data_IF_369851638405
#
_entry.id   IF_369851638405
#
_cell.length_a   1.000
_cell.length_b   1.000
_cell.length_c   1.000
_cell.angle_alpha   90.00
_cell.angle_beta   90.00
_cell.angle_gamma   90.00
#
_symmetry.space_group_name_H-M   'P 1'
#
loop_
_entity.id
_entity.type
_entity.pdbx_description
1 polymer ?
#
# COMPACT_ATOMS: atom_id res chain seq x y z
N UNK A 1 1.89 2.91 -18.18
CA UNK A 1 0.86 2.89 -17.18
C UNK A 1 2.17 2.31 -16.23
N UNK A 2 2.53 2.68 -15.12
CA UNK A 2 3.35 2.13 -13.48
C UNK A 2 2.08 2.24 -12.44
N UNK A 3 2.33 1.11 -11.76
CA UNK A 3 2.53 1.04 -9.93
C UNK A 3 3.67 0.65 -9.46
N UNK A 4 3.51 1.47 -8.06
CA UNK A 4 4.72 1.45 -7.20
C UNK A 4 5.09 -0.38 -6.54
N UNK A 5 6.29 -0.24 -6.14
CA UNK A 5 6.77 -1.96 -6.30
C UNK A 5 5.93 -2.37 -4.98
N UNK A 6 4.74 -2.20 -4.32
CA UNK A 6 3.99 -3.01 -2.87
C UNK A 6 2.90 -2.62 -2.84
N UNK A 7 2.44 -1.77 -4.69
CA UNK A 7 1.18 -1.15 -4.60
C UNK A 7 0.37 -0.49 -3.64
N UNK A 8 1.13 0.68 -2.80
CA UNK A 8 0.42 1.27 -1.56
C UNK A 8 -0.54 2.33 -2.63
N UNK A 9 -0.23 2.47 -3.70
CA UNK A 9 -1.01 3.66 -4.53
C UNK A 9 -1.78 2.64 -5.00
N UNK A 10 -3.14 2.66 -4.85
CA UNK A 10 -4.72 1.40 -5.88
C UNK A 10 -4.34 2.46 -7.35
N UNK A 11 -4.53 1.30 -8.05
CA UNK A 11 -4.24 1.89 -9.42
C UNK A 11 -5.35 0.16 -9.85
N UNK A 12 -6.51 0.83 -10.65
CA UNK A 12 -7.50 -0.05 -11.60
C UNK A 12 -7.42 0.32 -12.85
N UNK A 13 -7.81 -0.56 -13.97
CA UNK A 13 -7.88 -0.51 -14.98
C UNK A 13 -8.92 -1.50 -15.60
N UNK A 14 -9.83 -0.69 -16.90
CA UNK A 14 -10.51 -1.92 -17.96
C UNK A 14 -9.76 -1.71 -19.59
N UNK A 15 -10.18 -2.67 -19.78
CA UNK A 15 -9.85 -2.90 -21.26
C UNK A 15 -11.35 -2.94 -22.08
N UNK A 16 -11.23 -2.55 -23.29
CA UNK A 16 -12.51 -2.58 -24.62
C UNK A 16 -12.26 -3.57 -25.11
N UNK A 17 -13.61 -4.53 -25.71
CA UNK A 17 -13.38 -4.95 -27.01
C UNK A 17 -12.99 -4.23 -28.11
N UNK A 18 -13.03 -3.35 -28.16
CA UNK A 18 -12.40 -2.19 -29.30
C UNK A 18 -10.72 -1.63 -29.23
N UNK A 19 -10.44 -2.16 -28.13
CA UNK A 19 -9.11 -2.03 -28.03
C UNK A 19 -8.96 -0.71 -27.16
N UNK A 20 -10.40 -0.08 -26.63
CA UNK A 20 -9.83 1.23 -26.04
C UNK A 20 -9.15 0.69 -24.70
N UNK A 21 -8.86 1.50 -23.54
CA UNK A 21 -8.03 1.21 -22.21
C UNK A 21 -8.03 2.37 -21.23
N UNK A 22 -9.09 2.11 -19.78
CA UNK A 22 -9.12 3.52 -18.91
C UNK A 22 -8.49 2.70 -17.54
N UNK A 23 -8.17 3.36 -17.13
CA UNK A 23 -7.65 3.48 -15.98
C UNK A 23 -7.75 4.78 -14.90
N UNK A 24 -7.63 4.35 -13.13
CA UNK A 24 -8.12 5.30 -12.50
C UNK A 24 -7.20 4.93 -11.19
N UNK A 25 -7.46 5.66 -9.99
CA UNK A 25 -6.99 5.01 -8.70
C UNK A 25 -8.09 4.77 -7.81
N UNK A 26 -9.40 4.61 -8.40
CA UNK A 26 -10.68 4.29 -7.88
C UNK A 26 -11.50 3.47 -8.68
N UNK A 27 -11.96 2.39 -8.25
CA UNK A 27 -12.62 1.84 -9.33
C UNK A 27 -14.51 2.70 -9.55
N UNK A 28 -14.76 2.84 -8.96
CA UNK A 28 -15.93 4.06 -8.92
C UNK A 28 -15.73 4.96 -10.11
N UNK A 29 -14.63 5.39 -10.55
CA UNK A 29 -14.33 6.49 -11.73
C UNK A 29 -14.34 5.55 -12.75
N UNK A 30 -13.92 4.47 -12.90
CA UNK A 30 -14.58 3.69 -14.29
C UNK A 30 -15.42 2.64 -14.60
N UNK A 31 -16.91 3.03 -13.36
CA UNK A 31 -17.89 2.44 -13.32
C UNK A 31 -18.73 3.25 -14.61
N UNK A 32 -18.87 4.21 -14.75
CA UNK A 32 -19.62 4.70 -16.21
C UNK A 32 -19.10 4.45 -17.19
N UNK A 33 -17.87 4.14 -17.70
CA UNK A 33 -17.53 3.91 -18.72
C UNK A 33 -17.68 1.97 -19.18
N UNK A 34 -18.49 1.36 -18.28
CA UNK A 34 -18.33 -0.18 -18.45
C UNK A 34 -19.97 0.09 -19.17
N UNK A 35 -20.45 -1.08 -20.11
CA UNK A 35 -21.60 -1.05 -20.48
C UNK A 35 -22.60 -1.69 -19.70
N UNK A 36 -22.13 -2.54 -18.45
CA UNK A 36 -23.03 -3.49 -17.39
C UNK A 36 -21.95 -3.16 -16.14
N UNK A 37 -22.95 -2.63 -15.27
CA UNK A 37 -21.89 -2.84 -13.53
C UNK A 37 -22.61 -4.08 -13.08
N UNK A 38 -21.67 -5.14 -13.14
CA UNK A 38 -22.34 -5.90 -12.38
C UNK A 38 -21.34 -6.75 -11.15
N UNK A 39 -21.84 -7.56 -10.28
CA UNK A 39 -20.44 -7.84 -9.19
C UNK A 39 -20.04 -9.07 -9.89
N UNK A 40 -18.84 -9.43 -9.67
CA UNK A 40 -18.07 -10.34 -9.93
C UNK A 40 -18.09 -11.30 -8.47
N UNK A 41 -19.47 -12.43 -8.33
CA UNK A 41 -19.44 -13.40 -7.84
C UNK A 41 -18.23 -14.29 -7.39
N UNK A 42 -17.21 -14.30 -7.79
CA UNK A 42 -16.56 -15.36 -7.34
C UNK A 42 -15.22 -14.45 -6.51
N UNK A 43 -15.21 -13.44 -6.87
CA UNK A 43 -14.53 -12.00 -5.88
C UNK A 43 -15.27 -12.26 -4.77
N UNK A 44 -16.60 -11.85 -4.65
CA UNK A 44 -17.52 -11.79 -3.64
C UNK A 44 -17.24 -13.03 -2.58
N UNK A 45 -17.47 -14.38 -3.02
CA UNK A 45 -17.37 -15.51 -2.56
C UNK A 45 -15.82 -15.43 -1.58
N UNK A 46 -14.76 -15.60 -2.62
CA UNK A 46 -13.42 -15.18 -1.99
C UNK A 46 -13.46 -14.36 -0.64
N UNK A 47 -13.61 -12.38 -0.55
CA UNK A 47 -14.01 -12.16 -0.06
C UNK A 47 -14.80 -12.54 1.45
N UNK A 48 -16.13 -13.07 1.42
CA UNK A 48 -16.46 -13.87 2.45
C UNK A 48 -16.04 -14.84 3.16
N UNK A 49 -15.48 -15.54 2.47
CA UNK A 49 -14.19 -17.05 2.87
C UNK A 49 -13.39 -16.14 3.30
N UNK A 50 -12.29 -15.86 2.71
CA UNK A 50 -11.26 -15.68 3.23
C UNK A 50 -10.37 -14.02 3.43
N UNK A 51 -11.41 -13.30 3.13
CA UNK A 51 -10.90 -12.13 3.15
C UNK A 51 -9.80 -11.57 2.46
N UNK A 52 -9.41 -12.42 1.44
CA UNK A 52 -8.48 -12.25 0.36
C UNK A 52 -8.86 -11.67 -0.94
N UNK A 53 -9.31 -10.46 -1.09
CA UNK A 53 -10.00 -9.75 -2.44
C UNK A 53 -8.93 -9.16 -3.29
N UNK A 54 -7.74 -9.12 -2.47
CA UNK A 54 -6.69 -8.15 -2.88
C UNK A 54 -5.28 -8.93 -3.37
N UNK A 55 -5.63 -10.66 -3.35
CA UNK A 55 -4.32 -11.29 -3.70
C UNK A 55 -4.73 -11.64 -5.26
N UNK A 56 -5.53 -11.54 -6.17
CA UNK A 56 -6.17 -11.37 -7.46
C UNK A 56 -6.15 -9.91 -8.90
N UNK A 57 -5.67 -10.22 -9.45
CA UNK A 57 -5.98 -8.80 -10.46
C UNK A 57 -7.38 -8.52 -10.96
N UNK A 58 -8.14 -9.54 -10.65
CA UNK A 58 -9.81 -9.34 -10.79
C UNK A 58 -10.43 -8.23 -9.18
N UNK A 59 -11.72 -7.71 -10.07
CA UNK A 59 -11.91 -6.69 -8.76
C UNK A 59 -13.10 -7.43 -8.53
N UNK A 60 -14.14 -6.49 -7.56
CA UNK A 60 -15.54 -7.12 -6.91
C UNK A 60 -16.38 -6.77 -7.88
N UNK A 61 -15.99 -5.92 -9.39
CA UNK A 61 -16.78 -5.25 -10.04
C UNK A 61 -16.33 -6.66 -11.18
N UNK A 62 -16.86 -7.34 -12.14
CA UNK A 62 -16.44 -7.55 -13.18
C UNK A 62 -16.36 -6.47 -14.41
N UNK A 63 -14.61 -7.01 -15.52
CA UNK A 63 -14.30 -5.93 -16.15
C UNK A 63 -13.50 -5.08 -15.65
N UNK A 64 -13.42 -4.72 -14.22
CA UNK A 64 -12.32 -3.95 -13.68
C UNK A 64 -10.85 -4.93 -12.60
N UNK A 65 -10.09 -4.74 -13.13
CA UNK A 65 -9.02 -5.74 -12.89
C UNK A 65 -7.68 -4.27 -12.26
N UNK A 66 -7.49 -4.57 -11.28
CA UNK A 66 -6.56 -4.23 -10.17
C UNK A 66 -4.86 -4.20 -10.36
N UNK A 67 -4.31 -2.83 -11.46
CA UNK A 67 -2.75 -3.21 -11.97
C UNK A 67 -1.87 -3.94 -11.23
N UNK A 68 -1.14 -4.77 -11.51
CA UNK A 68 -0.28 -5.61 -10.03
C UNK A 68 1.24 -4.63 -9.73
N UNK A 69 1.37 -4.84 -8.83
CA UNK A 69 2.43 -4.23 -7.98
C UNK A 69 3.74 -4.85 -8.48
N UNK A 70 4.49 -3.34 -8.65
CA UNK A 70 6.02 -3.52 -9.12
C UNK A 70 5.73 -3.46 -10.77
N UNK A 71 4.86 -3.41 -11.29
CA UNK A 71 4.69 -3.24 -12.51
C UNK A 71 4.55 -2.01 -13.73
N UNK A 72 4.95 -2.17 -14.67
CA UNK A 72 4.24 -1.09 -15.68
C UNK A 72 3.74 -1.70 -17.24
N UNK A 73 3.29 -1.21 -17.57
CA UNK A 73 2.34 -1.82 -18.87
C UNK A 73 2.70 -0.35 -20.38
N UNK A 74 3.08 -1.07 -21.09
CA UNK A 74 2.91 -0.44 -22.31
C UNK A 74 1.11 -0.89 -22.97
N UNK A 75 0.72 0.42 -23.47
CA UNK A 75 -1.08 0.29 -24.57
C UNK A 75 -0.37 0.70 -25.74
N UNK A 76 -0.44 -0.31 -26.46
CA UNK A 76 -0.21 0.34 -27.72
C UNK A 76 -1.42 -0.50 -29.02
N UNK A 77 -1.64 0.17 -29.75
CA UNK A 77 -2.40 -0.39 -30.93
C UNK A 77 -3.34 -1.20 -30.23
N UNK A 78 -4.31 -1.18 -29.10
CA UNK A 78 -5.07 -1.81 -28.55
C UNK A 78 -4.34 -3.01 -28.13
N UNK A 79 -3.35 -3.21 -27.44
CA UNK A 79 -2.50 -4.12 -26.70
C UNK A 79 -2.55 -3.61 -25.57
N UNK A 80 -2.18 -4.47 -24.65
CA UNK A 80 -1.68 -4.27 -23.02
C UNK A 80 -0.37 -4.96 -22.99
N UNK A 81 0.62 -4.39 -22.84
CA UNK A 81 1.67 -5.34 -22.39
C UNK A 81 2.34 -5.23 -21.13
N UNK A 82 1.99 -5.90 -19.96
CA UNK A 82 2.47 -5.85 -18.78
C UNK A 82 3.87 -6.50 -18.26
N UNK A 83 4.39 -5.83 -17.57
CA UNK A 83 6.08 -5.75 -17.49
C UNK A 83 6.04 -5.82 -15.89
N UNK A 84 6.57 -6.74 -15.03
CA UNK A 84 6.86 -6.58 -14.09
C UNK A 84 7.94 -6.30 -13.51
N UNK A 85 8.63 -5.22 -13.10
CA UNK A 85 10.25 -4.70 -12.71
C UNK A 85 10.64 -4.75 -11.63
N UNK A 86 10.02 -5.36 -10.80
CA UNK A 86 9.88 -5.59 -9.37
C UNK A 86 9.54 -6.66 -8.79
N UNK A 87 9.99 -7.39 -7.73
CA UNK A 87 10.19 -8.84 -7.11
C UNK A 87 11.00 -8.93 -5.76
N UNK A 88 10.22 -8.51 -4.68
CA UNK A 88 10.93 -8.34 -3.24
C UNK A 88 11.64 -9.89 -3.07
N UNK A 89 11.80 -10.86 -3.80
CA UNK A 89 12.36 -12.10 -3.52
C UNK A 89 14.00 -11.84 -3.91
N UNK A 90 13.99 -11.13 -5.25
CA UNK A 90 14.90 -11.03 -6.07
C UNK A 90 16.01 -10.15 -5.34
N UNK A 91 15.67 -9.40 -4.15
CA UNK A 91 15.98 -8.09 -3.43
C UNK A 91 16.44 -8.33 -1.79
N UNK A 92 16.45 -9.67 -1.92
CA UNK A 92 16.56 -10.56 -0.09
C UNK A 92 18.03 -9.63 0.04
N UNK A 93 18.56 -8.95 1.19
CA UNK A 93 19.83 -9.05 1.91
C UNK A 93 20.25 -10.50 2.60
N UNK A 94 21.64 -10.07 2.45
CA UNK A 94 22.09 -11.15 3.66
C UNK A 94 21.71 -10.99 5.08
N UNK A 95 21.57 -11.50 5.70
CA UNK A 95 21.24 -11.88 7.46
C UNK A 95 22.68 -11.95 8.01
N UNK A 96 22.57 -11.35 9.18
CA UNK A 96 23.61 -11.52 9.40
C UNK A 96 23.53 -13.03 10.68
N UNK A 97 24.88 -13.32 10.92
CA UNK A 97 24.72 -14.70 11.90
C UNK A 97 24.11 -14.90 13.28
N UNK A 98 24.50 -13.05 13.70
CA UNK A 98 24.04 -13.23 15.47
C UNK A 98 22.84 -12.63 15.75
N UNK A 99 22.65 -12.83 16.76
CA UNK A 99 20.99 -12.44 16.82
C UNK A 99 21.35 -10.84 16.93
N UNK A 100 22.33 -10.15 18.10
CA UNK A 100 22.83 -8.51 18.05
C UNK A 100 22.90 -8.05 16.78
N UNK A 101 23.76 -8.74 15.61
CA UNK A 101 23.83 -8.11 14.60
C UNK A 101 22.54 -8.00 13.80
N UNK A 102 21.41 -8.94 13.50
CA UNK A 102 20.01 -8.96 13.42
C UNK A 102 19.73 -8.12 13.78
N UNK A 103 20.29 -7.66 15.14
CA UNK A 103 18.69 -6.40 15.52
C UNK A 103 18.96 -5.24 15.39
N UNK A 104 20.24 -4.89 15.05
CA UNK A 104 21.04 -3.92 14.41
C UNK A 104 20.60 -3.54 13.63
N UNK A 105 20.89 -4.68 12.19
CA UNK A 105 20.35 -4.26 10.86
C UNK A 105 18.93 -4.38 10.85
N UNK A 106 18.10 -4.79 11.60
CA UNK A 106 16.59 -4.41 11.66
C UNK A 106 16.70 -2.91 12.03
N UNK A 107 17.43 -2.57 13.06
CA UNK A 107 16.68 -1.16 13.68
C UNK A 107 16.95 0.45 12.86
N UNK A 108 18.44 -0.41 11.97
CA UNK A 108 18.59 0.43 10.73
C UNK A 108 17.93 0.85 9.78
N UNK A 109 17.29 0.08 9.38
CA UNK A 109 16.55 -0.47 7.99
C UNK A 109 15.08 0.01 8.91
N UNK A 110 14.48 -0.21 9.89
CA UNK A 110 13.30 0.35 10.05
C UNK A 110 13.58 1.81 10.82
N UNK A 111 14.77 2.48 10.66
CA UNK A 111 14.65 3.75 10.82
C UNK A 111 14.75 4.67 9.59
N UNK A 112 15.51 4.02 8.86
CA UNK A 112 15.72 4.29 7.39
C UNK A 112 14.06 4.36 6.64
N UNK A 113 13.76 3.35 7.11
CA UNK A 113 11.97 3.04 5.87
C UNK A 113 11.19 4.31 6.63
N UNK A 114 11.27 4.44 7.82
CA UNK A 114 10.24 5.50 8.43
C UNK A 114 10.81 6.91 8.32
N UNK A 115 12.08 7.66 8.20
CA UNK A 115 13.00 8.27 7.40
C UNK A 115 12.35 8.82 6.09
N UNK A 116 12.79 8.19 5.23
CA UNK A 116 11.93 8.50 4.23
C UNK A 116 10.67 8.73 4.12
N UNK A 117 10.13 7.87 4.51
CA UNK A 117 8.58 7.84 4.74
C UNK A 117 7.84 9.65 5.52
N UNK A 118 8.95 9.85 6.34
CA UNK A 118 8.66 11.42 6.70
C UNK A 118 8.91 12.39 5.72
N UNK A 119 9.68 11.92 4.36
CA UNK A 119 9.58 13.39 3.39
C UNK A 119 7.71 13.32 2.85
N UNK A 120 7.44 14.51 3.03
CA UNK A 120 5.91 14.56 2.55
C UNK A 120 5.91 16.43 2.64
N UNK A 121 5.06 16.58 1.26
CA UNK A 121 4.66 18.27 1.39
C UNK A 121 3.37 18.45 2.27
N UNK A 122 2.93 17.40 2.74
CA UNK A 122 1.35 17.44 3.89
C UNK A 122 1.45 17.08 5.09
N UNK A 123 0.87 17.28 6.35
CA UNK A 123 0.96 17.14 7.43
C UNK A 123 1.09 15.09 7.61
N UNK A 124 1.13 15.01 8.61
CA UNK A 124 1.58 13.45 8.76
C UNK A 124 1.39 13.16 9.63
N UNK A 125 0.46 12.07 9.47
CA UNK A 125 -0.75 11.37 10.74
C UNK A 125 -0.24 9.81 10.86
N UNK A 126 0.08 8.98 12.01
CA UNK A 126 -0.23 8.04 12.46
C UNK A 126 -1.15 7.29 13.14
N UNK A 127 -1.60 6.10 12.64
CA UNK A 127 -2.78 5.13 12.91
C UNK A 127 -1.83 4.59 14.54
N UNK A 128 -2.61 4.74 15.84
CA UNK A 128 -1.94 4.74 16.80
C UNK A 128 -3.09 3.55 17.47
N UNK A 129 -2.84 2.30 17.76
CA UNK A 129 -3.70 1.25 17.93
C UNK A 129 -2.86 0.27 19.37
N UNK A 130 -1.96 1.10 19.86
CA UNK A 130 -1.69 0.62 21.46
C UNK A 130 -1.33 -0.77 21.39
N UNK A 131 -1.04 -1.15 20.05
CA UNK A 131 0.06 -1.97 19.79
C UNK A 131 1.79 -1.95 19.09
N UNK A 132 2.31 -2.95 19.63
CA UNK A 132 3.71 -2.98 19.19
C UNK A 132 4.41 -1.77 18.26
N UNK A 133 3.78 -2.71 16.86
CA UNK A 133 4.28 -2.02 15.87
C UNK A 133 3.69 -0.40 15.33
N UNK A 134 2.40 -0.23 16.00
CA UNK A 134 2.28 1.21 16.31
C UNK A 134 3.07 2.07 16.67
N UNK A 135 3.15 2.08 17.81
CA UNK A 135 3.81 2.74 19.06
C UNK A 135 5.16 2.79 18.04
N UNK A 136 5.97 1.23 17.97
CA UNK A 136 7.18 1.55 17.47
C UNK A 136 7.37 2.29 16.10
N UNK A 137 6.79 2.90 15.29
CA UNK A 137 6.75 3.54 14.51
C UNK A 137 6.70 5.40 14.51
N UNK A 138 5.88 5.61 15.79
CA UNK A 138 5.36 6.92 16.48
C UNK A 138 6.88 7.43 17.00
N UNK A 139 7.67 5.74 17.63
CA UNK A 139 8.66 6.46 18.40
C UNK A 139 10.03 6.51 17.44
N UNK A 140 9.74 5.53 16.21
CA UNK A 140 11.13 5.83 15.43
C UNK A 140 11.28 6.98 14.91
N UNK A 141 10.04 7.71 14.40
CA UNK A 141 9.63 9.44 13.93
C UNK A 141 9.85 10.06 14.97
N UNK A 142 9.67 10.16 16.01
CA UNK A 142 10.37 11.44 17.56
C UNK A 142 11.55 11.03 17.59
N UNK A 143 12.65 9.89 17.47
CA UNK A 143 14.13 9.64 17.44
C UNK A 143 14.04 9.80 15.83
N UNK A 144 13.80 10.07 15.12
CA UNK A 144 14.52 10.89 13.31
C UNK A 144 14.48 11.66 13.55
N UNK A 145 13.31 12.71 14.42
CA UNK A 145 13.31 14.32 14.28
C UNK A 145 13.87 15.15 15.16
N UNK A 146 14.29 14.08 16.25
CA UNK A 146 15.20 14.87 16.91
C UNK A 146 16.94 14.63 16.79
N UNK A 147 17.24 13.67 15.99
CA UNK A 147 18.59 12.95 15.72
C UNK A 147 19.14 13.11 14.20
N UNK A 148 18.06 13.22 13.41
CA UNK A 148 18.32 13.46 12.08
C UNK A 148 17.85 14.67 11.22
N UNK A 149 18.80 15.28 10.79
CA UNK A 149 18.55 16.53 10.45
C UNK A 149 17.96 15.71 8.42
N UNK A 150 16.82 16.18 8.16
CA UNK A 150 16.54 16.37 6.81
C UNK A 150 15.34 17.21 6.24
N UNK A 151 15.90 17.83 5.71
CA UNK A 151 15.42 19.22 5.11
C UNK A 151 13.93 19.28 4.47
N UNK A 152 14.03 17.39 3.94
CA UNK A 152 12.23 17.27 3.21
C UNK A 152 11.49 16.98 4.43
N UNK A 153 12.03 16.02 5.40
CA UNK A 153 11.19 15.85 6.57
C UNK A 153 9.97 16.90 6.80
N UNK A 154 8.47 16.48 7.17
CA UNK A 154 7.51 17.40 7.53
C UNK A 154 7.81 17.76 8.49
N UNK A 155 7.59 19.53 9.12
CA UNK A 155 7.86 19.05 10.80
C UNK A 155 6.79 18.81 11.10
N UNK A 156 5.71 18.88 10.69
CA UNK A 156 3.97 18.70 11.45
C UNK A 156 3.52 17.23 10.65
N UNK A 157 4.78 16.54 11.51
CA UNK A 157 4.80 15.59 11.69
C UNK A 157 3.74 14.14 13.27
N UNK A 158 3.18 15.39 13.82
CA UNK A 158 2.84 14.73 15.84
C UNK A 158 1.47 14.58 15.56
N UNK A 159 1.13 13.72 14.42
CA UNK A 159 -0.60 13.79 14.59
C UNK A 159 -0.81 11.98 14.90
N UNK A 160 -1.15 11.55 16.27
CA UNK A 160 -1.77 10.16 16.18
C UNK A 160 -2.97 10.16 16.06
N UNK A 161 -3.57 9.03 15.69
CA UNK A 161 -5.12 8.57 15.43
C UNK A 161 -5.55 7.55 15.86
N UNK A 162 -6.15 7.38 17.33
CA UNK A 162 -6.58 6.29 17.96
C UNK A 162 -8.10 5.90 17.47
N UNK A 163 -8.24 4.29 17.04
CA UNK A 163 -9.75 3.92 17.29
C UNK A 163 -10.32 3.74 18.17
N UNK A 164 -11.79 4.67 18.87
CA UNK A 164 -11.84 4.88 20.02
C UNK A 164 -13.45 4.39 19.70
N UNK A 165 -13.88 3.44 21.00
CA UNK A 165 -15.11 2.90 21.03
C UNK A 165 -15.47 2.38 22.15
N UNK A 166 -15.77 3.55 22.80
CA UNK A 166 -15.77 3.45 24.61
C UNK A 166 -16.85 2.14 25.21
N UNK A 167 -16.20 2.02 26.11
CA UNK A 167 -16.81 0.52 26.87
C UNK A 167 -17.33 -0.89 26.07
N UNK A 168 -16.32 -0.98 24.84
CA UNK A 168 -16.25 -1.52 23.78
C UNK A 168 -14.59 -2.68 23.92
N UNK A 169 -14.55 -4.09 23.63
CA UNK A 169 -13.78 -4.71 23.41
C UNK A 169 -12.62 -4.14 22.16
N UNK A 170 -12.97 -3.48 21.30
CA UNK A 170 -12.36 -2.86 19.91
C UNK A 170 -11.65 -1.51 20.27
N UNK A 171 -12.10 -0.98 21.75
CA UNK A 171 -11.90 -0.09 22.19
C UNK A 171 -10.15 0.18 21.93
N UNK A 172 -9.27 0.86 21.60
CA UNK A 172 -7.61 0.92 21.07
C UNK A 172 -7.25 2.16 22.06
N UNK A 173 -8.22 2.92 22.99
CA UNK A 173 -7.41 4.03 23.81
C UNK A 173 -6.93 3.66 25.26
N UNK A 174 -6.70 2.42 25.56
CA UNK A 174 -6.55 1.62 27.10
C UNK A 174 -5.08 1.84 26.96
#
# INVERSE_FOLDING_TARGET
LSRDRFGVKPLYYTEFPDGGFAFASEMKALLPLLEKVEPNKEMFDRYFADNHYESQPECLIKGIKRFPAGSYAWIRNGKTEITRFWNTLDHLIEVPDTYEEQVEQFRELFLDACKIRMRSDVTLGTGLSGGLDSSATICAMSYISRNCADERANKDWQHAYVACFPGTDLDETK
#
